data_IF_396900018978
#
_entry.id   IF_396900018978
#
_cell.length_a   1.000
_cell.length_b   1.000
_cell.length_c   1.000
_cell.angle_alpha   90.00
_cell.angle_beta   90.00
_cell.angle_gamma   90.00
#
_symmetry.space_group_name_H-M   'P 1'
#
loop_
_entity.id
_entity.type
_entity.pdbx_description
1 polymer ?
#
# COMPACT_ATOMS: atom_id res chain seq x y z
N UNK A 1 -15.24 -9.94 33.44
CA UNK A 1 -15.18 -11.69 32.44
C UNK A 1 -15.53 -11.55 31.00
N UNK A 2 -16.21 -10.11 30.63
CA UNK A 2 -16.62 -10.31 29.06
C UNK A 2 -15.31 -10.36 28.13
N UNK A 3 -14.19 -9.54 28.33
CA UNK A 3 -13.21 -9.28 27.36
C UNK A 3 -12.63 -10.82 27.10
N UNK A 4 -12.45 -11.13 27.17
CA UNK A 4 -11.88 -12.86 26.70
C UNK A 4 -12.84 -13.49 25.99
N UNK A 5 -14.03 -13.31 26.05
CA UNK A 5 -14.74 -13.59 24.98
C UNK A 5 -15.17 -13.08 23.67
N UNK A 6 -15.14 -11.88 24.19
CA UNK A 6 -15.06 -11.14 22.50
C UNK A 6 -14.36 -10.82 22.04
N UNK A 7 -12.88 -11.01 22.30
CA UNK A 7 -11.74 -11.09 21.57
C UNK A 7 -11.08 -12.33 21.14
N UNK A 8 -11.99 -13.76 21.35
CA UNK A 8 -11.75 -14.84 21.03
C UNK A 8 -13.05 -15.22 19.71
N UNK A 9 -14.31 -14.38 19.94
CA UNK A 9 -14.87 -14.64 18.73
C UNK A 9 -15.02 -13.70 17.39
N UNK A 10 -13.96 -12.55 18.21
CA UNK A 10 -13.25 -11.57 17.26
C UNK A 10 -12.25 -11.83 16.50
N UNK A 11 -11.67 -13.12 16.69
CA UNK A 11 -10.37 -13.81 16.23
C UNK A 11 -11.11 -14.95 15.70
N UNK A 12 -12.07 -15.66 15.97
CA UNK A 12 -12.63 -16.62 15.28
C UNK A 12 -13.71 -16.30 13.73
N UNK A 13 -13.96 -15.07 13.98
CA UNK A 13 -14.59 -14.49 12.78
C UNK A 13 -13.27 -13.97 11.65
N UNK A 14 -12.35 -13.18 12.24
CA UNK A 14 -11.40 -12.86 11.30
C UNK A 14 -10.51 -14.18 10.52
N UNK A 15 -10.32 -15.50 11.23
CA UNK A 15 -10.03 -16.31 10.57
C UNK A 15 -11.16 -17.38 9.77
N UNK A 16 -12.08 -17.04 9.93
CA UNK A 16 -13.69 -17.45 9.14
C UNK A 16 -13.10 -16.32 7.35
N UNK A 17 -13.12 -15.16 7.96
CA UNK A 17 -13.15 -14.40 7.11
C UNK A 17 -12.03 -14.44 6.28
N UNK A 18 -10.71 -14.36 6.83
CA UNK A 18 -9.44 -14.68 5.89
C UNK A 18 -9.55 -15.38 4.92
N UNK A 19 -10.24 -16.60 5.22
CA UNK A 19 -10.53 -18.49 4.37
C UNK A 19 -11.06 -17.65 2.79
N UNK A 20 -12.10 -16.42 2.71
CA UNK A 20 -13.12 -16.52 1.72
C UNK A 20 -12.89 -14.77 1.41
N UNK A 21 -11.57 -14.09 1.72
CA UNK A 21 -11.10 -13.02 1.43
C UNK A 21 -10.28 -12.51 0.33
N UNK A 22 -10.99 -12.51 -0.90
CA UNK A 22 -9.85 -12.31 -2.10
C UNK A 22 -10.38 -10.44 -2.81
N UNK A 23 -9.27 -10.41 -3.55
CA UNK A 23 -9.60 -9.04 -4.57
C UNK A 23 -11.25 -9.36 -5.56
N UNK A 24 -11.34 -10.49 -5.57
CA UNK A 24 -12.49 -11.03 -6.27
C UNK A 24 -13.87 -10.71 -5.79
N UNK A 25 -13.50 -11.07 -4.05
CA UNK A 25 -15.07 -11.86 -3.42
C UNK A 25 -15.16 -10.18 -2.22
N UNK A 26 -13.73 -9.74 -2.17
CA UNK A 26 -13.74 -8.52 -1.29
C UNK A 26 -13.09 -9.27 -0.25
N UNK A 27 -13.00 -7.95 0.80
CA UNK A 27 -11.99 -7.84 2.13
C UNK A 27 -12.99 -7.27 3.17
N UNK A 28 -12.73 -8.11 4.90
CA UNK A 28 -13.45 -7.66 5.54
C UNK A 28 -12.66 -6.55 6.85
N UNK A 29 -12.99 -5.05 6.47
CA UNK A 29 -11.90 -4.60 7.20
C UNK A 29 -12.86 -4.24 8.37
N UNK A 30 -12.53 -3.88 9.86
CA UNK A 30 -13.64 -3.27 10.54
C UNK A 30 -14.80 -4.04 10.52
N UNK A 31 -15.24 -5.26 10.67
CA UNK A 31 -16.33 -5.87 10.20
C UNK A 31 -17.34 -5.17 8.71
N UNK A 32 -16.56 -4.57 7.70
CA UNK A 32 -17.12 -4.12 6.92
C UNK A 32 -17.06 -4.45 5.39
N UNK A 33 -17.62 -4.57 4.58
CA UNK A 33 -16.97 -5.92 3.44
C UNK A 33 -16.34 -4.48 2.28
N UNK A 34 -14.95 -4.28 2.16
CA UNK A 34 -14.49 -4.33 0.97
C UNK A 34 -14.16 -4.36 0.05
N UNK A 35 -14.89 -4.19 -1.20
CA UNK A 35 -15.02 -4.97 -2.80
C UNK A 35 -13.96 -4.11 -3.64
N UNK A 36 -13.73 -4.44 -4.55
CA UNK A 36 -12.39 -4.40 -5.15
C UNK A 36 -12.76 -4.22 -6.55
N UNK A 37 -12.42 -3.26 -7.47
CA UNK A 37 -12.50 -3.21 -8.99
C UNK A 37 -11.07 -2.59 -9.60
N UNK A 38 -11.29 -2.99 -11.16
CA UNK A 38 -10.07 -2.93 -11.83
C UNK A 38 -10.37 -1.32 -12.07
N UNK A 39 -9.45 -0.95 -11.93
CA UNK A 39 -9.89 1.39 -12.34
C UNK A 39 -8.53 0.89 -13.65
N UNK A 40 -8.71 1.74 -14.96
CA UNK A 40 -7.85 2.13 -15.53
C UNK A 40 -7.03 3.73 -15.09
N UNK A 41 -6.16 3.97 -15.26
CA UNK A 41 -5.50 5.38 -14.86
C UNK A 41 -4.32 5.44 -15.87
N UNK A 42 -5.10 6.16 -17.01
CA UNK A 42 -4.88 6.33 -18.31
C UNK A 42 -3.57 7.42 -18.57
N UNK A 43 -3.40 8.57 -17.40
CA UNK A 43 -2.35 9.41 -17.41
C UNK A 43 -0.98 8.45 -16.80
N UNK A 44 -0.80 7.30 -16.20
CA UNK A 44 0.17 6.56 -15.80
C UNK A 44 0.39 4.90 -17.10
N UNK A 45 -0.80 5.09 -17.55
CA UNK A 45 -0.97 3.95 -18.41
C UNK A 45 -0.25 2.27 -17.47
N UNK A 46 -1.50 2.75 -16.79
CA UNK A 46 -1.61 1.24 -15.56
C UNK A 46 -2.77 1.10 -14.91
N UNK A 47 -3.17 -0.55 -14.65
CA UNK A 47 -4.71 -0.72 -14.32
C UNK A 47 -4.53 -1.26 -13.07
N UNK A 48 -5.13 -0.84 -11.89
CA UNK A 48 -4.93 -0.93 -10.47
C UNK A 48 -6.23 -1.58 -9.93
N UNK A 49 -6.49 -2.66 -9.05
CA UNK A 49 -7.51 -3.31 -8.75
C UNK A 49 -7.91 -2.05 -7.46
N UNK A 50 -8.33 -1.56 -7.09
CA UNK A 50 -8.87 -0.47 -6.16
C UNK A 50 -10.14 -0.48 -5.46
N UNK A 51 -10.29 -0.30 -4.42
CA UNK A 51 -11.52 -0.45 -3.28
C UNK A 51 -12.58 0.31 -4.16
N UNK A 52 -13.77 -0.24 -4.14
CA UNK A 52 -14.74 0.49 -4.99
C UNK A 52 -15.52 2.06 -4.47
N UNK A 53 -15.38 2.19 -3.04
CA UNK A 53 -15.35 3.54 -2.52
C UNK A 53 -14.66 4.52 -2.81
N UNK A 54 -13.38 3.92 -3.50
CA UNK A 54 -12.02 5.16 -2.97
C UNK A 54 -12.33 5.83 -4.07
N UNK A 55 -11.95 7.20 -3.87
CA UNK A 55 -11.81 8.56 -4.73
C UNK A 55 -10.42 8.87 -4.94
N UNK A 56 -10.27 9.43 -6.21
CA UNK A 56 -8.92 10.40 -6.55
C UNK A 56 -9.12 11.40 -5.32
N UNK A 57 -7.83 11.48 -5.33
CA UNK A 57 -7.92 12.98 -3.84
C UNK A 57 -7.57 14.33 -4.62
N UNK A 58 -8.52 14.76 -4.32
CA UNK A 58 -8.56 16.45 -4.58
C UNK A 58 -7.29 16.79 -4.50
N UNK A 59 -6.83 17.85 -5.50
CA UNK A 59 -5.66 18.37 -5.50
C UNK A 59 -5.42 19.38 -4.21
N UNK A 60 -6.28 20.17 -3.47
CA UNK A 60 -6.31 20.81 -2.41
C UNK A 60 -5.81 19.92 -1.40
N UNK A 61 -6.20 19.13 -1.15
CA UNK A 61 -6.05 17.95 -0.33
C UNK A 61 -4.89 17.65 -0.43
N UNK A 62 -4.78 16.61 -1.63
CA UNK A 62 -3.41 16.67 -1.55
C UNK A 62 -2.26 16.97 -1.77
N UNK A 63 -2.23 18.58 -1.83
CA UNK A 63 -1.19 19.70 -1.67
C UNK A 63 -1.12 19.83 0.33
N UNK A 64 -1.91 19.19 1.01
CA UNK A 64 -1.97 19.70 2.37
C UNK A 64 -1.17 18.15 2.58
N UNK A 65 -1.56 17.07 2.55
CA UNK A 65 -1.05 15.71 2.71
C UNK A 65 0.15 14.98 2.33
N UNK A 66 0.92 15.65 1.23
CA UNK A 66 1.66 15.58 0.26
C UNK A 66 2.45 17.11 0.22
N UNK A 67 3.20 17.05 1.38
CA UNK A 67 3.71 19.35 0.59
C UNK A 67 4.50 19.31 -0.06
N UNK A 68 5.17 18.17 -0.69
CA UNK A 68 6.08 17.79 -1.27
C UNK A 68 5.49 18.36 -2.86
N UNK A 69 7.00 19.08 -3.54
CA UNK A 69 6.68 19.14 -5.08
C UNK A 69 6.60 17.95 -5.50
N UNK A 70 7.57 16.84 -5.21
CA UNK A 70 7.50 15.71 -5.47
C UNK A 70 6.46 14.09 -5.66
N UNK A 71 5.24 14.76 -5.04
CA UNK A 71 4.24 14.59 -4.43
C UNK A 71 3.82 13.28 -5.54
N UNK A 72 3.28 12.17 -5.44
CA UNK A 72 2.45 10.67 -6.31
C UNK A 72 1.89 11.88 -7.14
N UNK A 73 1.89 11.52 -8.40
CA UNK A 73 1.67 11.65 -9.62
C UNK A 73 -0.35 11.31 -9.50
N UNK A 74 -0.76 10.12 -8.71
CA UNK A 74 -2.09 9.86 -8.97
C UNK A 74 -2.47 9.50 -7.13
N UNK A 75 -3.31 9.65 -6.29
CA UNK A 75 -3.69 9.28 -5.35
C UNK A 75 -5.21 9.47 -5.07
N UNK A 76 -5.15 7.69 -4.81
CA UNK A 76 -6.84 7.27 -4.44
C UNK A 76 -6.79 7.06 -2.78
N UNK A 77 -8.46 7.64 -2.61
CA UNK A 77 -8.19 7.73 -0.88
C UNK A 77 -9.12 7.30 -0.48
N UNK A 78 -9.82 7.07 0.45
CA UNK A 78 -11.23 6.65 1.17
C UNK A 78 -11.93 8.12 1.83
N UNK A 79 -12.89 8.27 2.08
CA UNK A 79 -13.60 9.15 2.17
C UNK A 79 -13.15 9.99 3.09
N UNK A 80 -12.67 9.57 4.00
CA UNK A 80 -12.02 9.66 5.61
C UNK A 80 -10.78 10.20 5.02
N UNK A 81 -10.14 10.30 4.45
CA UNK A 81 -8.88 10.02 4.08
C UNK A 81 -7.84 9.38 4.55
N UNK A 82 -7.98 8.45 5.37
CA UNK A 82 -7.25 7.48 5.93
C UNK A 82 -6.94 6.65 5.88
N UNK A 83 -7.29 6.06 4.64
CA UNK A 83 -6.38 4.96 3.71
C UNK A 83 -5.63 5.53 2.41
N UNK A 84 -4.88 5.25 1.71
CA UNK A 84 -4.41 5.91 0.66
C UNK A 84 -3.80 4.85 -0.36
N UNK A 85 -3.68 5.13 -1.90
CA UNK A 85 -3.20 4.42 -2.53
C UNK A 85 -2.33 5.52 -2.98
N UNK A 86 -0.90 5.11 -3.57
CA UNK A 86 -0.17 6.29 -4.39
C UNK A 86 0.48 5.86 -5.79
N UNK A 87 0.58 6.50 -6.52
CA UNK A 87 0.83 5.73 -7.91
C UNK A 87 2.22 7.03 -8.16
N UNK A 88 3.29 6.27 -8.92
CA UNK A 88 3.91 7.16 -9.54
C UNK A 88 4.84 6.48 -10.46
N UNK A 89 4.87 7.04 -12.00
CA UNK A 89 5.24 6.56 -13.03
C UNK A 89 6.54 6.92 -13.47
N UNK A 90 7.82 6.76 -13.38
CA UNK A 90 8.96 7.31 -13.60
C UNK A 90 9.77 7.00 -14.97
N UNK A 91 10.87 7.56 -16.13
CA UNK A 91 10.90 7.20 -17.16
C UNK A 91 12.30 6.72 -16.76
N UNK A 92 12.42 5.56 -15.76
CA UNK A 92 14.09 5.11 -16.23
C UNK A 92 14.01 3.69 -16.27
N UNK A 93 14.92 3.24 -17.21
CA UNK A 93 15.34 1.36 -16.83
C UNK A 93 16.19 1.28 -16.11
N UNK A 94 15.07 0.19 -15.51
CA UNK A 94 15.81 -0.13 -13.95
C UNK A 94 15.92 -2.08 -14.51
N UNK A 95 17.15 -2.66 -14.43
CA UNK A 95 17.47 -3.72 -14.85
C UNK A 95 16.42 -4.58 -13.84
N UNK A 96 15.83 -5.50 -14.32
CA UNK A 96 15.18 -6.86 -13.08
C UNK A 96 15.60 -7.56 -11.92
N UNK A 97 16.91 -7.31 -12.02
CA UNK A 97 18.09 -8.09 -11.16
C UNK A 97 18.36 -6.54 -10.45
N UNK A 98 18.18 -5.75 -11.08
CA UNK A 98 18.58 -4.32 -9.47
C UNK A 98 17.70 -4.04 -9.15
N UNK A 99 16.44 -3.90 -9.29
CA UNK A 99 15.33 -3.72 -8.39
C UNK A 99 15.14 -3.52 -7.12
N UNK A 100 15.33 -4.50 -6.74
CA UNK A 100 15.25 -4.71 -5.28
C UNK A 100 16.66 -4.00 -4.49
N UNK A 101 17.92 -3.88 -5.52
CA UNK A 101 19.28 -2.75 -4.65
C UNK A 101 18.15 -1.26 -4.82
N UNK A 102 17.75 -1.30 -5.60
CA UNK A 102 17.05 0.66 -5.47
C UNK A 102 16.02 0.25 -4.44
N UNK A 103 15.24 -0.88 -4.17
CA UNK A 103 14.27 -0.86 -2.86
C UNK A 103 15.04 -0.76 -1.75
N UNK A 104 15.69 -1.21 -1.98
CA UNK A 104 17.09 -1.25 -0.76
C UNK A 104 17.76 0.20 -1.07
N UNK A 105 17.92 0.87 -1.46
CA UNK A 105 18.23 2.17 -1.03
C UNK A 105 17.43 3.07 -0.65
N UNK A 106 15.91 2.97 -1.21
CA UNK A 106 14.99 3.96 -0.84
C UNK A 106 14.66 3.84 0.68
N UNK A 107 14.87 2.31 0.76
CA UNK A 107 14.83 1.99 2.40
C UNK A 107 15.98 2.80 2.75
N UNK A 108 16.86 2.68 2.77
CA UNK A 108 17.92 2.88 3.52
C UNK A 108 17.35 4.33 3.58
N UNK A 109 17.60 5.45 2.52
CA UNK A 109 17.25 7.12 2.57
C UNK A 109 16.09 7.33 2.98
N UNK A 110 14.92 6.37 3.52
CA UNK A 110 13.76 7.24 4.22
C UNK A 110 14.12 6.97 5.77
N UNK A 111 15.40 5.51 5.78
CA UNK A 111 15.48 5.57 7.05
C UNK A 111 16.39 6.81 8.17
N UNK A 112 17.04 7.19 7.37
CA UNK A 112 17.98 8.45 6.84
C UNK A 112 17.41 9.66 7.31
N UNK A 113 15.90 9.72 6.53
CA UNK A 113 15.20 11.13 6.76
C UNK A 113 14.46 10.78 8.38
N UNK A 114 14.20 9.84 8.50
CA UNK A 114 13.22 9.98 9.67
C UNK A 114 13.86 8.46 10.78
N UNK A 115 14.71 8.38 11.85
CA UNK A 115 15.00 7.20 12.13
C UNK A 115 14.02 7.07 13.02
N UNK A 116 13.11 7.15 13.49
CA UNK A 116 12.02 6.98 14.25
C UNK A 116 10.91 5.96 13.34
N UNK A 117 10.90 5.85 11.92
CA UNK A 117 10.23 5.03 11.30
C UNK A 117 11.26 3.39 12.01
N UNK A 118 9.91 2.34 12.00
CA UNK A 118 10.40 1.15 11.98
C UNK A 118 9.97 0.65 11.02
N UNK A 119 11.10 -0.36 10.03
CA UNK A 119 11.27 -0.63 8.82
C UNK A 119 10.98 -2.38 9.29
N UNK A 120 10.54 -3.23 8.19
CA UNK A 120 10.24 -4.13 8.54
C UNK A 120 11.16 -4.77 6.98
N UNK A 121 10.96 -6.37 7.07
CA UNK A 121 11.53 -6.70 5.99
C UNK A 121 11.53 -6.59 4.50
N UNK A 122 12.40 -6.22 3.59
CA UNK A 122 12.26 -6.49 2.19
C UNK A 122 12.01 -7.14 1.34
N UNK A 123 10.81 -7.62 0.62
CA UNK A 123 10.22 -8.79 -0.24
C UNK A 123 10.83 -8.46 -1.64
N UNK A 124 10.69 -9.68 -2.33
CA UNK A 124 11.24 -9.25 -3.60
C UNK A 124 10.67 -10.49 -4.68
N UNK A 125 9.75 -10.49 -5.67
CA UNK A 125 9.61 -11.05 -6.89
C UNK A 125 10.34 -11.36 -8.04
N UNK A 126 11.10 -12.14 -8.45
CA UNK A 126 11.49 -11.65 -9.99
C UNK A 126 11.28 -12.84 -11.07
N UNK A 127 10.32 -12.30 -11.88
CA UNK A 127 9.87 -13.07 -13.06
C UNK A 127 10.71 -12.51 -14.35
N UNK A 128 10.27 -13.30 -15.07
CA UNK A 128 11.36 -13.38 -16.36
C UNK A 128 11.06 -11.92 -17.34
N UNK A 129 9.84 -11.36 -17.33
CA UNK A 129 9.55 -9.92 -17.61
C UNK A 129 9.10 -9.27 -17.15
N UNK A 130 9.07 -9.45 -15.18
CA UNK A 130 9.09 -8.43 -14.16
C UNK A 130 9.67 -8.53 -13.05
N UNK A 131 9.99 -7.34 -12.25
CA UNK A 131 10.56 -7.63 -10.73
C UNK A 131 9.48 -6.62 -10.07
N UNK A 132 9.24 -7.20 -8.79
CA UNK A 132 8.35 -6.19 -7.89
C UNK A 132 9.14 -6.60 -6.85
N UNK A 133 9.24 -5.07 -5.71
CA UNK A 133 9.80 -4.96 -4.84
C UNK A 133 9.24 -4.39 -3.56
N UNK A 134 8.80 -5.33 -2.52
CA UNK A 134 8.34 -4.24 -1.34
C UNK A 134 8.76 -4.55 -0.11
N UNK A 135 8.53 -3.07 0.59
CA UNK A 135 8.93 -3.58 2.47
C UNK A 135 8.33 -2.45 3.05
N UNK A 136 7.98 -2.93 4.21
CA UNK A 136 6.66 -2.03 5.03
C UNK A 136 7.79 -1.44 5.79
N UNK A 137 6.70 -0.28 6.41
CA UNK A 137 7.42 0.16 7.45
C UNK A 137 6.23 1.04 8.24
N UNK A 138 6.54 1.54 9.63
CA UNK A 138 5.39 1.83 10.53
C UNK A 138 6.65 3.52 10.68
N UNK A 139 5.87 4.70 10.62
CA UNK A 139 5.64 6.01 10.62
C UNK A 139 4.82 6.97 12.03
N UNK A 140 5.44 7.51 12.91
CA UNK A 140 4.78 8.20 13.72
C UNK A 140 4.24 9.71 13.17
N UNK A 141 2.86 9.85 12.92
CA UNK A 141 2.27 11.27 13.15
C UNK A 141 1.86 12.24 14.55
N UNK A 142 1.87 13.17 14.03
CA UNK A 142 1.11 14.08 15.54
C UNK A 142 0.47 12.84 16.39
N UNK A 143 -0.67 12.65 16.32
CA UNK A 143 -1.94 12.21 16.54
C UNK A 143 -2.10 10.21 16.14
N UNK A 144 -1.13 9.97 15.37
CA UNK A 144 -1.41 8.57 15.34
C UNK A 144 -0.46 7.73 14.43
N UNK A 145 -0.62 6.41 14.61
CA UNK A 145 1.06 5.55 13.70
C UNK A 145 0.13 5.22 12.63
N UNK A 146 1.28 5.45 11.66
CA UNK A 146 0.71 5.05 9.93
C UNK A 146 1.61 3.77 9.65
N UNK A 147 0.80 2.63 8.95
CA UNK A 147 1.45 1.52 8.41
C UNK A 147 1.37 2.26 6.73
N UNK A 148 3.00 1.46 6.24
CA UNK A 148 2.84 1.90 5.03
C UNK A 148 3.85 0.68 4.07
N UNK A 149 3.33 0.55 3.23
CA UNK A 149 4.11 -0.40 2.22
C UNK A 149 4.17 0.44 1.04
N UNK A 150 5.64 0.17 0.98
CA UNK A 150 5.94 0.86 -0.63
C UNK A 150 6.55 -0.29 -1.38
N UNK A 151 6.65 -0.19 -2.59
CA UNK A 151 6.60 -1.01 -3.66
C UNK A 151 7.10 -0.53 -4.97
N UNK A 152 8.01 -1.38 -5.94
CA UNK A 152 8.28 -0.59 -6.90
C UNK A 152 8.46 -1.87 -7.71
N UNK A 153 7.45 -1.45 -8.95
CA UNK A 153 7.57 -2.41 -10.35
C UNK A 153 8.14 -2.02 -11.55
N UNK A 154 8.70 -2.97 -11.70
CA UNK A 154 9.40 -3.00 -12.63
C UNK A 154 8.70 -3.69 -14.10
N UNK A 155 8.07 -3.65 -15.41
CA UNK A 155 7.69 -4.62 -16.12
C UNK A 155 7.64 -4.09 -17.63
N UNK A 156 7.79 -2.76 -17.89
CA UNK A 156 8.13 -2.20 -19.25
C UNK A 156 9.35 -1.88 -19.14
N UNK A 157 10.18 -1.33 -20.34
CA UNK A 157 11.09 -1.08 -20.68
C UNK A 157 11.60 0.33 -19.88
N UNK A 158 12.11 1.26 -19.63
CA UNK A 158 12.82 2.38 -19.64
C UNK A 158 11.62 3.06 -18.73
N UNK A 159 10.84 2.27 -18.33
CA UNK A 159 9.94 2.44 -16.87
C UNK A 159 9.96 2.08 -15.50
N UNK A 160 9.19 2.56 -14.25
CA UNK A 160 9.36 2.07 -13.07
C UNK A 160 8.32 2.68 -12.31
N UNK A 161 7.47 1.51 -12.23
CA UNK A 161 6.37 2.00 -11.12
C UNK A 161 6.52 2.19 -9.51
N UNK A 162 6.27 3.05 -9.08
CA UNK A 162 6.71 3.04 -7.77
C UNK A 162 5.18 3.63 -7.19
N UNK A 163 5.12 2.68 -5.75
CA UNK A 163 3.77 3.42 -5.06
C UNK A 163 3.64 3.29 -3.84
N UNK A 164 2.62 3.09 -3.24
CA UNK A 164 2.61 3.48 -1.55
C UNK A 164 0.89 2.55 -1.42
N UNK A 165 0.73 1.61 -0.45
CA UNK A 165 -0.33 1.77 0.38
C UNK A 165 -0.03 2.11 1.65
N UNK A 166 -0.91 2.88 1.91
CA UNK A 166 -1.26 3.70 3.61
C UNK A 166 -2.39 3.58 4.40
N UNK A 167 -2.10 3.09 5.76
CA UNK A 167 -3.14 3.17 6.79
C UNK A 167 -3.07 3.31 7.69
N UNK A 168 -4.12 3.42 8.82
CA UNK A 168 -3.16 3.64 10.42
C UNK A 168 -2.94 2.30 11.04
N UNK A 169 -2.56 2.03 11.53
CA UNK A 169 -1.14 0.78 12.06
C UNK A 169 -1.84 0.10 12.75
N UNK A 170 -3.31 0.23 13.53
CA UNK A 170 -4.47 -0.27 14.41
C UNK A 170 -5.36 -1.10 13.36
N UNK A 171 -5.34 -0.56 11.49
CA UNK A 171 -5.63 -0.81 10.92
C UNK A 171 -5.19 -2.40 10.19
N UNK A 172 -3.57 -2.56 10.07
CA UNK A 172 -2.83 -2.83 9.37
C UNK A 172 -3.31 -3.91 9.25
N UNK A 173 -3.49 -5.09 10.52
CA UNK A 173 -3.35 -6.64 10.47
C UNK A 173 -5.08 -6.88 9.48
N UNK A 174 -5.89 -5.94 9.22
CA UNK A 174 -6.76 -6.69 8.36
C UNK A 174 -6.35 -6.30 6.34
N UNK A 175 -5.81 -4.96 6.24
CA UNK A 175 -5.22 -4.73 5.20
C UNK A 175 -4.28 -5.53 4.90
N UNK A 176 -3.65 -5.92 5.30
CA UNK A 176 -2.01 -6.56 5.39
C UNK A 176 -2.29 -8.01 4.71
N UNK A 177 -3.88 -8.69 5.05
CA UNK A 177 -4.07 -10.05 4.69
C UNK A 177 -4.33 -9.96 3.51
N UNK A 178 -4.66 -8.71 3.10
CA UNK A 178 -5.37 -8.43 1.41
C UNK A 178 -4.04 -8.34 0.65
N UNK A 179 -3.55 -7.59 0.97
CA UNK A 179 -2.22 -6.99 -0.16
C UNK A 179 -1.10 -7.76 -0.58
N UNK A 180 -1.34 -9.15 0.56
CA UNK A 180 0.19 -10.29 -0.15
C UNK A 180 -0.52 -11.34 -0.97
N UNK A 181 -2.36 -10.49 -1.29
CA UNK A 181 -2.84 -11.63 -2.89
C UNK A 181 -2.92 -11.24 -4.20
N UNK A 182 -1.81 -9.81 -4.41
CA UNK A 182 -2.28 -9.18 -5.23
C UNK A 182 -1.26 -9.56 -6.60
#
# INVERSE_FOLDING_TARGET
MSYLDEDFLKLKRREKYAKYSTLETGIYIKDELVEFEPRDIPELNINASLPKTFVRMPLSIAKIKYPSETRPQMIFTSLDTTVNFTFSVYPQDVPLDQVKRVAEQMKAMLKKVNPANIFYDLQAEVAENRALCWFNYKSYAIDDQIYTIMYLLAAEKGKILHGTFSCRFDSMNEWNLSLIHI
#
